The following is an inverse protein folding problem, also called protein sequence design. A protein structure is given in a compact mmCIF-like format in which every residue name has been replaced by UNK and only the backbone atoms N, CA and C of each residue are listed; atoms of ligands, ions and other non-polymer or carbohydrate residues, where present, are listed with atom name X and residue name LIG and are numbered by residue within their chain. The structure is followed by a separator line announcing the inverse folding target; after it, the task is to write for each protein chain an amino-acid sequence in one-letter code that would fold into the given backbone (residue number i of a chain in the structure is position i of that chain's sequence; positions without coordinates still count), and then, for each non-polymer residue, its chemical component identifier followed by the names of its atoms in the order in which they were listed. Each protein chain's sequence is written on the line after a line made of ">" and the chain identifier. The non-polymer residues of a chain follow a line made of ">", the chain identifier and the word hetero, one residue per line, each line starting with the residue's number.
data_IF_701297098256
#
_entry.id   IF_701297098256
#
_cell.length_a   1.000
_cell.length_b   1.000
_cell.length_c   1.000
_cell.angle_alpha   90.00
_cell.angle_beta   90.00
_cell.angle_gamma   90.00
#
_symmetry.space_group_name_H-M   'P 1'
#
loop_
_entity.id
_entity.type
_entity.pdbx_description
1 polymer ?
#
# COMPACT_ATOMS: atom_id res chain seq x y z
N UNK A 1 -52.36 19.69 -6.22
CA UNK A 1 -53.01 18.85 -7.14
C UNK A 1 -52.00 17.49 -7.48
N UNK A 2 -52.24 16.14 -7.65
CA UNK A 2 -50.89 15.33 -7.88
C UNK A 2 -50.83 14.87 -9.68
N UNK A 3 -49.69 14.73 -10.06
CA UNK A 3 -49.56 14.05 -10.98
C UNK A 3 -48.21 13.57 -11.20
N UNK A 4 -47.83 12.21 -10.47
CA UNK A 4 -46.60 11.42 -10.95
C UNK A 4 -46.98 11.13 -12.44
N UNK A 5 -45.97 11.10 -13.29
CA UNK A 5 -45.96 9.43 -14.22
C UNK A 5 -44.72 9.59 -14.35
N UNK A 6 -45.32 7.76 -13.52
CA UNK A 6 -43.46 6.54 -13.94
C UNK A 6 -43.70 6.79 -15.30
N UNK A 7 -42.44 6.27 -15.97
CA UNK A 7 -42.02 5.65 -16.70
C UNK A 7 -41.14 4.92 -16.78
N UNK A 8 -40.97 3.41 -16.57
CA UNK A 8 -40.34 2.57 -16.13
C UNK A 8 -39.20 1.91 -17.63
N UNK A 9 -37.91 2.42 -16.59
CA UNK A 9 -36.76 1.13 -17.67
C UNK A 9 -36.56 -0.05 -16.70
N UNK A 10 -37.16 -1.72 -17.19
CA UNK A 10 -36.48 -2.25 -17.09
C UNK A 10 -35.53 -2.59 -17.37
N UNK A 11 -34.07 -2.78 -16.10
CA UNK A 11 -33.27 -3.24 -16.70
C UNK A 11 -32.96 -4.93 -16.57
N UNK A 12 -32.90 -5.46 -17.73
CA UNK A 12 -32.44 -6.85 -17.48
C UNK A 12 -31.13 -6.76 -17.47
N UNK A 13 -30.15 -7.50 -16.60
CA UNK A 13 -28.51 -7.68 -16.20
C UNK A 13 -28.48 -7.92 -14.93
N UNK A 14 -28.27 -9.63 -14.94
CA UNK A 14 -27.83 -10.67 -14.18
C UNK A 14 -26.41 -9.90 -13.84
N UNK A 15 -25.77 -9.09 -12.93
CA UNK A 15 -24.28 -9.07 -12.37
C UNK A 15 -24.26 -10.24 -11.56
N UNK A 16 -23.01 -10.80 -12.29
CA UNK A 16 -22.09 -11.89 -11.36
C UNK A 16 -21.98 -11.59 -9.72
N UNK A 17 -22.27 -12.94 -8.80
CA UNK A 17 -21.51 -12.29 -7.82
C UNK A 17 -19.92 -12.11 -7.14
N UNK A 18 -19.86 -11.24 -7.73
CA UNK A 18 -18.19 -10.79 -7.23
C UNK A 18 -18.73 -10.66 -5.62
N UNK A 19 -17.39 -11.64 -5.66
CA UNK A 19 -17.01 -11.60 -4.08
C UNK A 19 -16.40 -9.99 -3.54
N UNK A 20 -17.53 -8.96 -3.10
CA UNK A 20 -17.60 -7.81 -2.84
C UNK A 20 -16.79 -8.07 -1.16
N UNK A 21 -15.42 -7.84 -1.06
CA UNK A 21 -14.83 -7.60 0.43
C UNK A 21 -15.13 -6.57 0.56
N UNK A 22 -16.28 -6.84 1.92
CA UNK A 22 -16.73 -5.89 2.57
C UNK A 22 -15.76 -5.38 3.25
N UNK A 23 -15.50 -3.95 2.58
CA UNK A 23 -14.31 -3.02 3.15
C UNK A 23 -15.48 -2.83 4.03
N UNK A 24 -16.05 -2.65 5.54
CA UNK A 24 -15.83 -2.62 6.85
C UNK A 24 -15.62 -1.11 6.80
N UNK A 25 -16.93 -0.31 6.71
CA UNK A 25 -16.59 1.18 6.52
C UNK A 25 -15.63 1.46 8.07
N UNK A 26 -15.00 1.61 8.30
CA UNK A 26 -13.54 1.95 9.08
C UNK A 26 -13.48 3.89 8.66
N UNK A 27 -14.01 4.54 10.00
CA UNK A 27 -13.84 5.48 10.01
C UNK A 27 -12.58 6.07 9.41
N UNK A 28 -12.57 7.18 8.34
CA UNK A 28 -11.21 7.50 8.41
C UNK A 28 -9.99 7.66 9.57
N UNK A 29 -8.76 7.13 9.04
CA UNK A 29 -8.18 7.67 10.58
C UNK A 29 -7.95 9.10 10.74
N UNK A 30 -7.67 8.57 12.35
CA UNK A 30 -7.71 10.33 12.86
C UNK A 30 -6.08 11.19 12.82
N UNK A 31 -6.16 12.24 12.96
CA UNK A 31 -4.47 12.47 13.34
C UNK A 31 -3.76 11.83 14.24
N UNK A 32 -4.36 11.45 15.33
CA UNK A 32 -4.09 10.91 16.80
C UNK A 32 -3.29 9.77 16.40
N UNK A 33 -4.08 8.75 15.65
CA UNK A 33 -4.01 7.46 15.31
C UNK A 33 -2.37 7.59 14.45
N UNK A 34 -2.96 8.44 13.47
CA UNK A 34 -1.50 8.42 12.40
C UNK A 34 -0.12 9.05 13.07
N UNK A 35 -0.15 9.66 13.88
CA UNK A 35 0.70 10.13 14.86
C UNK A 35 1.32 8.92 15.61
N UNK A 36 0.40 8.54 16.30
CA UNK A 36 0.78 6.86 17.54
C UNK A 36 1.33 5.90 16.35
N UNK A 37 0.85 6.03 15.24
CA UNK A 37 1.28 4.55 14.59
C UNK A 37 2.83 5.06 13.72
N UNK A 38 2.69 6.56 13.75
CA UNK A 38 4.70 7.23 13.21
C UNK A 38 5.18 7.16 14.19
N UNK A 39 5.07 6.78 15.26
CA UNK A 39 5.60 6.84 16.96
C UNK A 39 6.19 5.26 17.18
N UNK A 40 4.86 4.27 16.62
CA UNK A 40 5.52 2.97 17.33
C UNK A 40 6.41 2.77 15.83
N UNK A 41 6.33 2.98 14.57
CA UNK A 41 6.97 2.93 13.53
C UNK A 41 9.10 3.12 13.94
N UNK A 42 8.34 4.41 14.08
CA UNK A 42 9.71 4.86 14.71
C UNK A 42 10.69 4.29 15.88
N UNK A 43 10.09 3.93 17.12
CA UNK A 43 10.60 2.99 17.79
C UNK A 43 10.89 1.87 17.03
N UNK A 44 10.33 1.05 16.58
CA UNK A 44 10.72 -0.35 15.69
C UNK A 44 12.00 0.22 14.90
N UNK A 45 12.16 0.96 14.53
CA UNK A 45 13.44 1.84 13.40
C UNK A 45 14.56 1.67 13.94
N UNK A 46 15.15 2.53 15.18
CA UNK A 46 15.21 2.69 15.95
C UNK A 46 16.07 1.43 16.26
N UNK A 47 15.41 0.22 16.53
CA UNK A 47 16.14 -0.86 17.00
C UNK A 47 17.10 -1.20 16.18
N UNK A 48 17.61 -0.52 14.90
CA UNK A 48 18.44 -1.03 14.09
C UNK A 48 19.55 0.28 14.26
N UNK A 49 20.67 -0.37 13.77
CA UNK A 49 21.82 0.36 13.59
C UNK A 49 21.83 1.46 12.68
N UNK A 50 21.84 2.90 12.54
CA UNK A 50 21.63 4.07 11.92
C UNK A 50 22.36 3.58 10.51
N UNK A 51 23.26 2.87 10.29
CA UNK A 51 23.65 2.93 9.04
C UNK A 51 23.05 1.28 8.63
N UNK A 52 22.00 0.73 9.12
CA UNK A 52 21.20 -0.50 8.46
C UNK A 52 20.34 -0.11 7.23
N UNK A 53 20.53 -0.58 5.95
CA UNK A 53 20.14 -0.09 4.99
C UNK A 53 18.17 0.01 5.10
N UNK A 54 17.52 -1.19 5.25
CA UNK A 54 16.51 -1.01 6.00
C UNK A 54 15.89 0.36 7.19
N UNK A 55 16.69 0.36 7.96
CA UNK A 55 16.31 1.72 8.98
C UNK A 55 16.13 2.94 7.98
N UNK A 56 16.95 3.20 7.03
CA UNK A 56 17.49 4.02 6.08
C UNK A 56 15.98 4.42 5.21
N UNK A 57 15.59 2.78 4.76
CA UNK A 57 14.10 3.05 3.97
C UNK A 57 13.02 3.24 4.65
N UNK A 58 12.88 2.93 6.15
CA UNK A 58 11.76 2.82 7.15
C UNK A 58 12.14 4.34 7.66
N UNK A 59 12.97 4.89 8.13
CA UNK A 59 13.24 6.45 8.05
C UNK A 59 12.61 7.47 7.25
N UNK A 60 12.79 6.68 5.35
CA UNK A 60 12.16 7.97 4.19
C UNK A 60 10.69 7.70 4.34
N UNK A 61 10.18 6.37 4.60
CA UNK A 61 8.99 5.90 4.74
C UNK A 61 8.16 7.08 5.77
N UNK A 62 8.58 7.23 7.19
CA UNK A 62 8.31 7.99 8.18
C UNK A 62 8.39 9.04 7.97
N UNK A 63 9.38 10.01 6.95
CA UNK A 63 9.41 11.43 6.22
C UNK A 63 7.89 11.43 5.54
N UNK A 64 7.90 10.52 4.68
CA UNK A 64 6.87 10.79 3.82
C UNK A 64 5.36 10.99 4.31
N UNK A 65 5.06 9.66 5.87
CA UNK A 65 3.93 9.79 6.22
C UNK A 65 3.77 11.04 7.23
N UNK A 66 4.67 11.91 7.94
CA UNK A 66 4.18 13.19 8.29
C UNK A 66 4.18 14.15 7.52
N UNK A 67 4.98 13.95 6.53
CA UNK A 67 3.90 14.83 5.12
C UNK A 67 2.60 14.99 4.82
N UNK A 68 2.19 13.74 4.38
CA UNK A 68 0.98 13.45 4.86
C UNK A 68 -0.13 13.90 5.68
N UNK A 69 0.42 13.62 6.59
CA UNK A 69 0.03 13.97 8.31
C UNK A 69 -0.46 15.37 8.08
N UNK A 70 0.49 16.24 7.40
CA UNK A 70 0.34 17.26 7.36
C UNK A 70 0.02 18.49 6.14
N UNK A 71 -0.74 17.80 5.32
CA UNK A 71 -1.83 17.78 4.51
C UNK A 71 -3.19 17.38 4.83
N UNK A 72 -3.04 16.55 5.65
CA UNK A 72 -4.41 16.23 6.23
C UNK A 72 -5.00 14.87 5.70
N UNK A 73 -4.26 14.11 4.88
CA UNK A 73 -4.34 12.72 4.78
C UNK A 73 -3.76 11.69 5.20
N UNK A 74 -4.77 11.97 6.28
CA UNK A 74 -4.06 10.74 7.57
C UNK A 74 -4.06 9.34 7.39
N UNK A 75 -5.32 8.75 6.02
CA UNK A 75 -4.85 7.55 5.53
C UNK A 75 -4.09 7.28 4.79
N UNK A 76 -3.54 8.01 3.96
CA UNK A 76 -1.84 7.88 3.48
C UNK A 76 -0.36 7.64 4.54
N UNK A 77 -0.83 8.53 5.52
CA UNK A 77 0.32 8.37 6.42
C UNK A 77 0.55 7.40 7.45
N UNK A 78 -0.74 6.77 7.57
CA UNK A 78 -1.26 5.61 8.06
C UNK A 78 -0.32 4.10 7.37
N UNK A 79 -0.84 4.06 6.41
CA UNK A 79 0.06 3.82 4.64
C UNK A 79 1.40 3.57 4.78
N UNK A 80 1.50 4.73 5.11
CA UNK A 80 3.67 5.03 4.81
C UNK A 80 4.08 4.32 6.43
N UNK A 81 3.53 4.74 7.50
CA UNK A 81 4.06 4.33 8.69
C UNK A 81 3.52 3.18 8.91
N UNK A 82 2.98 2.03 8.21
CA UNK A 82 2.43 0.74 8.36
C UNK A 82 3.86 0.19 7.01
N UNK A 83 4.27 1.13 6.00
CA UNK A 83 5.31 0.68 5.59
C UNK A 83 6.66 0.65 5.99
N UNK A 84 6.92 1.82 6.98
CA UNK A 84 7.76 1.70 7.98
C UNK A 84 8.37 0.37 8.24
N UNK A 85 6.91 0.38 8.85
CA UNK A 85 7.12 -1.43 9.51
C UNK A 85 7.11 -2.42 9.35
N UNK A 86 6.63 -2.89 8.37
CA UNK A 86 7.13 -3.72 7.51
C UNK A 86 8.35 -3.95 7.06
N UNK A 87 9.11 -2.62 6.47
CA UNK A 87 10.59 -2.59 6.16
C UNK A 87 11.49 -3.20 7.29
N UNK A 88 11.00 -2.53 8.24
CA UNK A 88 11.46 -3.00 9.76
C UNK A 88 11.87 -4.62 10.09
N UNK A 89 10.12 -5.48 10.25
CA UNK A 89 10.29 -6.11 10.67
C UNK A 89 11.00 -7.46 9.81
N UNK A 90 10.22 -7.02 7.94
CA UNK A 90 10.95 -8.06 7.07
C UNK A 90 12.40 -7.82 7.09
N UNK A 91 13.23 -6.88 7.26
CA UNK A 91 14.02 -6.78 6.74
C UNK A 91 14.72 -6.41 5.27
N UNK A 92 13.45 -5.75 4.33
CA UNK A 92 13.16 -5.82 3.36
C UNK A 92 14.41 -5.31 1.98
N UNK A 93 15.35 -4.54 2.68
CA UNK A 93 16.93 -4.31 2.02
C UNK A 93 17.56 -5.00 2.94
N UNK A 94 17.77 -5.66 3.36
CA UNK A 94 18.90 -6.19 4.49
C UNK A 94 19.88 -7.10 3.21
N UNK A 95 20.75 -6.94 2.63
CA UNK A 95 21.37 -7.63 1.72
C UNK A 95 23.05 -8.17 2.34
N UNK A 96 23.05 -9.41 2.09
CA UNK A 96 24.34 -9.62 2.46
C UNK A 96 25.50 -9.03 1.85
N UNK A 97 26.80 -8.35 2.35
CA UNK A 97 27.55 -7.62 2.03
C UNK A 97 27.83 -8.51 0.82
N UNK A 98 28.17 -8.05 -0.43
CA UNK A 98 28.78 -8.81 -1.75
C UNK A 98 27.67 -9.31 -2.86
N UNK A 99 26.27 -9.00 -2.14
CA UNK A 99 25.39 -9.28 -2.84
C UNK A 99 25.02 -8.39 -3.84
N UNK A 100 24.90 -8.77 -5.29
CA UNK A 100 25.07 -8.14 -6.49
C UNK A 100 23.59 -8.18 -6.61
N UNK A 101 22.75 -7.12 -7.13
CA UNK A 101 21.40 -6.99 -7.60
C UNK A 101 21.46 -8.03 -8.71
N UNK A 102 20.66 -8.63 -9.02
CA UNK A 102 20.59 -8.67 -10.58
C UNK A 102 19.78 -7.79 -11.29
N UNK A 103 20.33 -6.67 -11.92
CA UNK A 103 20.16 -5.58 -12.64
C UNK A 103 19.71 -6.08 -13.84
N UNK A 104 18.07 -5.87 -14.52
CA UNK A 104 18.28 -6.56 -15.71
C UNK A 104 18.91 -5.40 -16.71
N UNK A 105 18.99 -5.92 -17.97
CA UNK A 105 19.84 -5.26 -18.94
C UNK A 105 18.68 -4.63 -19.65
N UNK A 106 18.71 -3.92 -20.53
CA UNK A 106 17.61 -3.33 -21.62
C UNK A 106 16.38 -4.39 -22.71
N UNK A 107 17.13 -5.62 -22.93
CA UNK A 107 16.45 -6.18 -23.43
C UNK A 107 16.25 -7.83 -22.50
N UNK A 108 16.40 -7.48 -21.36
CA UNK A 108 16.07 -8.84 -20.14
C UNK A 108 14.89 -8.69 -19.90
N UNK A 109 14.28 -9.73 -19.76
CA UNK A 109 12.77 -9.47 -18.97
C UNK A 109 12.57 -10.53 -18.14
N UNK A 110 11.90 -10.54 -16.60
CA UNK A 110 12.08 -11.14 -15.86
C UNK A 110 11.52 -12.73 -16.16
N UNK A 111 12.32 -13.43 -15.99
CA UNK A 111 11.96 -14.89 -16.03
C UNK A 111 11.24 -15.46 -15.48
N UNK A 112 10.38 -15.05 -14.00
CA UNK A 112 9.60 -14.97 -12.79
C UNK A 112 9.02 -14.62 -12.39
N UNK A 113 8.25 -13.48 -12.92
CA UNK A 113 7.03 -12.74 -12.31
C UNK A 113 5.56 -13.70 -12.01
N UNK A 114 5.72 -14.11 -10.89
CA UNK A 114 5.04 -15.80 -10.99
C UNK A 114 3.72 -15.66 -11.78
N UNK A 115 3.37 -16.87 -11.63
CA UNK A 115 2.15 -17.48 -12.98
C UNK A 115 0.55 -16.80 -12.75
N UNK A 116 0.58 -15.32 -12.35
CA UNK A 116 -0.83 -14.45 -12.08
C UNK A 116 -0.58 -13.49 -13.32
N UNK A 117 0.21 -13.07 -13.94
CA UNK A 117 0.06 -12.09 -15.04
C UNK A 117 -0.18 -12.73 -16.63
N UNK A 118 -0.02 -13.77 -17.00
CA UNK A 118 -0.76 -14.01 -18.27
C UNK A 118 -2.16 -14.64 -18.35
N UNK A 119 -3.03 -13.90 -18.50
CA UNK A 119 -4.64 -13.81 -19.02
C UNK A 119 -4.65 -12.19 -19.67
N UNK A 120 -4.65 -12.15 -20.72
CA UNK A 120 -5.39 -11.81 -22.05
C UNK A 120 -4.40 -10.58 -23.12
N UNK A 121 -4.17 -11.21 -23.78
CA UNK A 121 -3.88 -10.77 -24.84
C UNK A 121 -3.55 -12.21 -26.21
N UNK A 122 -4.97 -12.59 -26.74
CA UNK A 122 -5.05 -13.47 -27.61
C UNK A 122 -5.02 -12.99 -28.98
N UNK A 123 -4.40 -13.30 -29.91
CA UNK A 123 -4.34 -12.83 -31.41
C UNK A 123 -6.06 -12.34 -31.96
#
# INVERSE_FOLDING_TARGET
>A
MFALCFAAYLAWGAAPAGIARAVAAGSEPTSEECHAKVEEARALAETLPVQHMSRYFAERYLQRALAEAGNGEFDECMEFAESAILEVRELRHDYPLGTKLNVLGPNEYPTEVGSKFQSGRGN
#
